data_IF_549672051151
#
_entry.id   IF_549672051151
#
_cell.length_a   1.000
_cell.length_b   1.000
_cell.length_c   1.000
_cell.angle_alpha   90.00
_cell.angle_beta   90.00
_cell.angle_gamma   90.00
#
_symmetry.space_group_name_H-M   'P 1'
#
loop_
_entity.id
_entity.type
_entity.pdbx_description
1 polymer ?
#
# COMPACT_ATOMS: atom_id res chain seq x y z
N UNK A 1 -13.10 -49.08 -41.02
CA UNK A 1 -13.64 -48.58 -42.14
C UNK A 1 -14.00 -50.08 -43.08
N UNK A 2 -15.12 -50.42 -43.92
CA UNK A 2 -16.35 -49.31 -42.78
C UNK A 2 -17.77 -50.91 -42.93
N UNK A 3 -19.19 -50.51 -43.30
CA UNK A 3 -20.18 -50.99 -42.39
C UNK A 3 -20.95 -51.38 -41.32
N UNK A 4 -21.98 -50.91 -40.95
CA UNK A 4 -22.98 -50.59 -42.04
C UNK A 4 -24.45 -49.68 -40.99
N UNK A 5 -24.87 -48.97 -41.84
CA UNK A 5 -26.37 -48.41 -41.44
C UNK A 5 -27.47 -49.41 -41.67
N UNK A 6 -27.98 -49.40 -40.90
CA UNK A 6 -29.82 -49.83 -41.29
C UNK A 6 -30.34 -49.08 -40.07
N UNK A 7 -31.77 -48.75 -40.61
CA UNK A 7 -33.05 -47.48 -39.73
C UNK A 7 -34.56 -48.19 -40.23
N UNK A 8 -35.11 -47.78 -38.99
CA UNK A 8 -36.75 -47.82 -39.13
C UNK A 8 -36.86 -49.07 -38.37
N UNK A 9 -38.28 -49.26 -37.70
CA UNK A 9 -39.62 -48.54 -37.86
C UNK A 9 -40.17 -48.56 -36.29
N UNK A 10 -41.27 -47.72 -35.53
CA UNK A 10 -41.74 -47.31 -34.50
C UNK A 10 -43.27 -48.51 -33.94
N UNK A 11 -43.15 -47.92 -32.79
CA UNK A 11 -44.64 -47.86 -32.67
C UNK A 11 -45.33 -47.94 -31.19
N UNK A 12 -46.04 -46.94 -30.68
CA UNK A 12 -46.91 -46.70 -29.45
C UNK A 12 -47.43 -47.51 -28.74
N UNK A 13 -48.33 -46.87 -27.09
CA UNK A 13 -48.81 -47.45 -26.53
C UNK A 13 -47.81 -47.72 -25.26
N UNK A 14 -48.66 -47.59 -24.31
CA UNK A 14 -49.40 -46.19 -23.19
C UNK A 14 -49.48 -46.55 -21.85
N UNK A 15 -50.15 -45.21 -21.42
CA UNK A 15 -50.41 -44.93 -20.15
C UNK A 15 -49.85 -46.30 -18.98
N UNK A 16 -49.59 -45.79 -17.73
CA UNK A 16 -50.57 -45.52 -16.29
C UNK A 16 -49.39 -45.42 -15.05
N UNK A 17 -49.66 -44.48 -14.27
CA UNK A 17 -49.14 -44.34 -12.93
C UNK A 17 -47.52 -44.95 -12.47
N UNK A 18 -47.53 -43.72 -11.25
CA UNK A 18 -46.59 -44.37 -9.88
C UNK A 18 -45.64 -43.34 -9.88
N UNK A 19 -46.07 -42.73 -8.57
CA UNK A 19 -45.50 -41.73 -7.43
C UNK A 19 -44.44 -42.72 -6.92
N UNK A 20 -43.01 -42.39 -7.04
CA UNK A 20 -41.96 -42.70 -5.88
C UNK A 20 -40.93 -42.03 -5.88
N UNK A 21 -40.94 -41.52 -4.78
CA UNK A 21 -39.80 -40.72 -4.05
C UNK A 21 -38.38 -41.68 -4.32
N UNK A 22 -37.19 -40.80 -4.03
CA UNK A 22 -36.00 -41.27 -3.09
C UNK A 22 -34.63 -41.97 -3.41
N UNK A 23 -34.09 -41.19 -2.84
CA UNK A 23 -32.40 -41.35 -2.79
C UNK A 23 -31.55 -41.50 -3.90
N UNK A 24 -30.72 -40.42 -4.29
CA UNK A 24 -29.03 -40.47 -4.74
C UNK A 24 -28.45 -40.29 -3.40
N UNK A 25 -27.17 -41.30 -3.50
CA UNK A 25 -26.44 -41.73 -1.98
C UNK A 25 -25.51 -40.68 -2.06
N UNK A 26 -25.40 -40.07 -0.87
CA UNK A 26 -24.46 -38.93 0.20
C UNK A 26 -23.05 -39.44 -0.26
N UNK A 27 -22.09 -38.66 -0.67
CA UNK A 27 -20.48 -38.52 -0.86
C UNK A 27 -20.04 -38.10 0.92
N UNK A 28 -19.35 -38.62 1.31
CA UNK A 28 -19.17 -38.24 2.92
C UNK A 28 -18.09 -36.80 2.64
N UNK A 29 -18.41 -36.23 3.52
CA UNK A 29 -16.92 -35.22 3.63
C UNK A 29 -16.86 -35.31 5.01
N UNK A 30 -15.34 -35.19 5.22
CA UNK A 30 -14.76 -35.15 6.54
C UNK A 30 -15.05 -34.03 7.47
N UNK A 31 -15.25 -34.17 8.37
CA UNK A 31 -15.90 -33.13 9.44
C UNK A 31 -14.57 -32.85 10.03
N UNK A 32 -14.39 -31.67 10.07
CA UNK A 32 -13.07 -30.81 10.86
C UNK A 32 -13.71 -30.47 12.52
N UNK A 33 -13.95 -30.55 13.58
CA UNK A 33 -13.92 -30.21 15.00
C UNK A 33 -12.85 -29.36 15.18
N UNK A 34 -12.94 -28.52 15.22
CA UNK A 34 -11.90 -27.87 16.07
C UNK A 34 -12.51 -26.29 16.97
N UNK A 35 -12.73 -26.90 18.25
CA UNK A 35 -13.23 -26.14 19.61
C UNK A 35 -12.73 -25.01 19.87
N UNK A 36 -13.64 -23.78 19.57
CA UNK A 36 -13.95 -22.62 20.75
C UNK A 36 -13.76 -22.95 22.41
N UNK A 37 -12.05 -22.76 22.53
CA UNK A 37 -12.18 -22.09 24.01
C UNK A 37 -10.63 -22.21 24.72
N UNK A 38 -10.07 -21.06 24.66
CA UNK A 38 -8.79 -20.79 25.63
C UNK A 38 -8.66 -18.96 25.71
N UNK A 39 -9.85 -18.71 27.16
CA UNK A 39 -8.78 -17.22 27.62
C UNK A 39 -8.03 -17.44 27.57
N UNK A 40 -6.81 -15.97 27.31
CA UNK A 40 -5.76 -15.84 28.15
C UNK A 40 -5.90 -15.14 28.90
N UNK A 41 -5.14 -15.80 30.46
CA UNK A 41 -4.63 -14.99 32.02
C UNK A 41 -4.14 -13.80 32.02
N UNK A 42 -4.91 -12.80 32.60
CA UNK A 42 -4.22 -12.22 33.12
C UNK A 42 -2.63 -12.35 34.39
N UNK A 43 -1.40 -11.40 33.88
CA UNK A 43 -0.61 -11.13 34.80
C UNK A 43 -0.41 -9.80 35.67
N UNK A 44 -0.82 -10.03 36.61
CA UNK A 44 -0.40 -9.09 37.36
C UNK A 44 0.42 -9.06 38.34
N UNK A 45 1.12 -7.89 38.55
CA UNK A 45 2.72 -7.47 39.40
C UNK A 45 3.95 -7.50 38.50
N UNK A 46 4.70 -6.95 39.26
CA UNK A 46 4.70 -5.80 40.50
C UNK A 46 5.83 -4.66 40.44
N UNK A 47 5.04 -3.23 40.41
CA UNK A 47 6.29 -2.18 41.63
C UNK A 47 7.86 -2.75 41.53
N UNK A 48 8.71 -2.01 41.89
CA UNK A 48 9.25 -0.76 42.04
C UNK A 48 10.47 -0.23 41.66
N UNK A 49 10.94 1.08 42.30
CA UNK A 49 11.06 2.42 41.76
C UNK A 49 12.60 3.30 41.76
N UNK A 50 12.35 4.21 41.41
CA UNK A 50 13.54 5.60 41.63
C UNK A 50 15.02 5.39 40.90
N UNK A 51 15.66 6.34 41.09
CA UNK A 51 15.15 7.43 41.13
C UNK A 51 16.94 8.21 40.58
N UNK A 52 16.48 9.97 40.23
CA UNK A 52 17.57 11.32 40.66
C UNK A 52 19.23 10.79 39.79
N UNK A 53 19.55 11.95 39.45
CA UNK A 53 21.11 12.49 39.64
C UNK A 53 21.41 13.28 38.29
N UNK A 54 21.03 14.40 37.79
CA UNK A 54 21.78 15.46 37.54
C UNK A 54 22.97 16.10 37.97
N UNK A 55 24.00 16.66 38.10
CA UNK A 55 24.30 17.87 38.39
C UNK A 55 25.38 18.47 37.54
N UNK A 56 25.30 20.18 37.23
CA UNK A 56 25.55 21.33 36.61
C UNK A 56 26.84 21.33 36.58
N UNK A 57 27.23 22.85 35.89
CA UNK A 57 28.46 23.61 35.45
C UNK A 57 29.68 23.31 35.63
N UNK A 58 30.23 23.70 34.63
CA UNK A 58 31.43 24.91 34.58
C UNK A 58 31.46 25.54 33.10
N UNK A 59 31.77 26.82 33.08
CA UNK A 59 32.62 27.95 31.91
C UNK A 59 33.65 28.23 32.90
N UNK A 60 34.91 28.35 32.51
CA UNK A 60 35.23 30.01 32.64
C UNK A 60 35.98 30.64 31.45
N UNK A 61 35.74 32.04 31.72
CA UNK A 61 36.11 33.22 31.04
C UNK A 61 37.91 33.75 30.84
N UNK A 62 37.51 34.81 29.97
CA UNK A 62 38.96 35.16 30.27
C UNK A 62 40.24 35.18 29.68
N UNK A 63 41.10 35.60 28.62
CA UNK A 63 41.17 37.33 28.39
C UNK A 63 42.26 37.62 27.34
N UNK A 64 42.66 38.37 26.66
CA UNK A 64 43.34 39.60 27.09
C UNK A 64 43.80 40.24 25.58
N UNK A 65 44.44 41.08 25.78
CA UNK A 65 44.24 42.58 24.95
C UNK A 65 45.53 42.26 24.01
N UNK A 66 45.71 42.68 22.96
CA UNK A 66 46.48 44.23 22.61
C UNK A 66 46.82 44.90 21.10
N UNK A 67 46.30 46.16 20.71
CA UNK A 67 46.84 46.65 20.14
C UNK A 67 48.19 47.52 20.48
N UNK A 68 49.12 48.04 19.25
CA UNK A 68 49.37 49.17 18.91
C UNK A 68 49.79 50.08 17.86
N UNK A 69 49.37 51.10 17.99
CA UNK A 69 49.33 52.26 17.36
C UNK A 69 50.63 52.96 16.58
N UNK A 70 50.31 53.76 15.51
CA UNK A 70 51.46 54.96 14.98
C UNK A 70 52.74 55.09 14.27
N UNK A 71 53.41 55.21 13.13
CA UNK A 71 52.67 56.46 12.64
C UNK A 71 53.63 56.72 10.92
N UNK A 72 52.49 57.51 10.00
CA UNK A 72 52.97 58.45 9.05
C UNK A 72 54.55 58.70 8.37
N UNK A 73 54.39 58.34 7.13
CA UNK A 73 55.32 59.96 6.91
C UNK A 73 54.76 59.87 4.78
N UNK A 74 54.44 60.86 4.44
CA UNK A 74 53.97 61.49 2.95
C UNK A 74 54.39 61.79 2.05
N UNK A 75 54.31 61.88 0.90
CA UNK A 75 54.56 61.87 -0.60
C UNK A 75 55.64 61.23 -1.45
N UNK A 76 54.97 60.44 -2.18
CA UNK A 76 55.03 61.00 -4.35
C UNK A 76 54.10 60.04 -4.92
N UNK A 77 53.62 61.41 -5.70
CA UNK A 77 53.29 60.81 -7.35
C UNK A 77 51.43 60.04 -7.25
N UNK A 78 50.82 61.18 -8.25
CA UNK A 78 49.27 60.55 -8.85
C UNK A 78 49.79 60.13 -10.01
N UNK A 79 50.09 58.90 -10.09
CA UNK A 79 49.68 58.06 -11.48
C UNK A 79 49.21 56.81 -11.60
N UNK A 80 47.77 56.65 -12.06
CA UNK A 80 47.35 55.87 -12.80
C UNK A 80 46.99 54.34 -11.29
N UNK A 81 46.48 54.41 -10.52
CA UNK A 81 46.03 53.34 -10.30
C UNK A 81 44.82 52.62 -11.19
N UNK A 82 45.51 51.87 -12.41
CA UNK A 82 44.68 51.13 -12.90
C UNK A 82 44.04 49.99 -11.83
N UNK A 83 42.40 50.13 -11.61
CA UNK A 83 41.79 49.17 -10.76
C UNK A 83 42.36 48.00 -10.98
N UNK A 84 42.17 47.63 -9.60
CA UNK A 84 42.66 45.98 -9.81
C UNK A 84 42.16 45.31 -10.35
N UNK A 85 42.42 44.73 -11.60
CA UNK A 85 41.88 44.03 -12.52
C UNK A 85 41.70 42.54 -11.64
N UNK A 86 40.53 41.80 -10.75
CA UNK A 86 40.38 41.07 -9.66
C UNK A 86 39.71 39.57 -10.77
N UNK A 87 41.69 39.36 -10.36
CA UNK A 87 42.17 38.24 -10.17
C UNK A 87 41.73 37.28 -9.88
N UNK A 88 40.19 37.32 -9.11
CA UNK A 88 39.76 35.88 -8.41
C UNK A 88 40.20 34.84 -9.20
N UNK A 89 40.53 33.80 -8.79
CA UNK A 89 40.96 32.55 -9.55
C UNK A 89 39.44 31.91 -9.98
N UNK A 90 38.99 31.91 -11.29
CA UNK A 90 38.21 31.67 -11.53
C UNK A 90 37.56 30.31 -11.28
N UNK A 91 36.73 30.27 -10.07
CA UNK A 91 36.03 29.55 -9.25
C UNK A 91 34.74 28.91 -9.99
N UNK A 92 34.42 27.73 -9.66
CA UNK A 92 32.64 27.15 -9.34
C UNK A 92 32.71 26.97 -8.16
N UNK A 93 31.37 27.45 -7.88
CA UNK A 93 31.10 27.93 -6.87
C UNK A 93 29.17 28.01 -7.06
N UNK A 94 28.54 26.52 -7.32
CA UNK A 94 27.20 26.49 -7.75
C UNK A 94 26.71 26.34 -5.92
N UNK A 95 25.52 27.38 -6.38
CA UNK A 95 24.91 26.99 -4.60
C UNK A 95 23.49 27.18 -5.27
N UNK A 96 22.82 26.32 -3.87
CA UNK A 96 21.43 26.27 -4.39
C UNK A 96 20.57 27.49 -3.28
N UNK A 97 19.79 27.88 -4.47
CA UNK A 97 18.91 29.12 -3.59
C UNK A 97 17.58 28.72 -3.39
N UNK A 98 16.73 27.91 -3.95
CA UNK A 98 15.01 28.07 -3.74
C UNK A 98 15.31 26.52 -3.96
N UNK A 99 14.15 25.77 -3.58
CA UNK A 99 13.76 24.36 -3.80
C UNK A 99 12.31 24.79 -3.81
N UNK A 100 11.24 24.03 -4.43
CA UNK A 100 10.01 23.77 -4.26
C UNK A 100 9.82 22.20 -4.76
N UNK A 101 8.21 21.66 -3.87
CA UNK A 101 7.57 20.50 -4.03
C UNK A 101 6.76 20.19 -4.78
N UNK A 102 6.00 19.61 -5.62
CA UNK A 102 4.50 19.54 -6.34
C UNK A 102 4.81 18.40 -6.68
N UNK A 103 3.38 18.10 -7.52
CA UNK A 103 3.02 16.91 -8.26
C UNK A 103 3.92 17.76 -9.37
N UNK A 104 3.95 16.80 -10.68
CA UNK A 104 4.18 16.62 -11.96
C UNK A 104 3.11 18.00 -12.66
N UNK A 105 2.28 18.15 -12.24
CA UNK A 105 1.34 19.43 -12.84
C UNK A 105 1.85 20.42 -12.35
N UNK A 106 2.62 20.50 -11.08
CA UNK A 106 2.86 21.85 -10.46
C UNK A 106 2.07 22.23 -8.90
N UNK A 107 1.14 21.04 -8.86
CA UNK A 107 0.05 21.52 -7.83
C UNK A 107 0.15 20.51 -6.90
N UNK A 108 -0.40 21.09 -5.22
CA UNK A 108 -0.02 20.40 -4.31
C UNK A 108 -0.19 18.85 -4.11
N UNK A 109 1.09 17.97 -3.76
CA UNK A 109 1.06 16.46 -3.74
C UNK A 109 -0.15 15.87 -2.98
N UNK A 110 -0.87 15.05 -3.60
CA UNK A 110 -1.15 13.82 -2.96
C UNK A 110 -0.88 12.16 -3.08
N UNK A 111 -1.30 11.60 -2.09
CA UNK A 111 -0.62 10.18 -2.22
C UNK A 111 -1.10 9.82 -3.39
N UNK A 112 -0.15 9.07 -4.09
CA UNK A 112 0.18 8.64 -5.50
C UNK A 112 0.70 9.48 -6.19
N UNK A 113 0.72 10.38 -6.56
CA UNK A 113 1.20 11.07 -7.27
C UNK A 113 2.85 10.76 -7.30
N UNK A 114 3.96 11.27 -8.40
CA UNK A 114 5.44 11.31 -7.88
C UNK A 114 5.32 12.36 -7.80
N UNK A 115 6.86 13.01 -6.61
CA UNK A 115 7.27 14.14 -6.25
C UNK A 115 8.25 14.84 -7.29
N UNK A 116 7.91 16.03 -7.56
CA UNK A 116 8.78 16.92 -8.42
C UNK A 116 8.99 17.83 -7.66
N UNK A 117 10.56 17.71 -7.65
CA UNK A 117 11.65 18.70 -6.58
C UNK A 117 12.07 19.53 -7.77
N UNK A 118 11.85 21.07 -7.70
CA UNK A 118 12.61 21.96 -8.43
C UNK A 118 13.49 22.31 -7.45
N UNK A 119 14.63 22.65 -7.64
CA UNK A 119 16.05 23.06 -6.98
C UNK A 119 16.81 24.20 -7.73
N UNK A 120 16.52 25.26 -7.96
CA UNK A 120 17.65 26.25 -7.96
C UNK A 120 19.29 26.77 -8.27
N UNK A 121 19.86 26.43 -8.94
CA UNK A 121 21.21 26.72 -8.58
C UNK A 121 21.76 27.89 -9.14
N UNK A 122 22.38 29.01 -8.35
CA UNK A 122 22.92 30.14 -8.92
C UNK A 122 24.84 29.74 -8.54
N UNK A 123 25.12 29.79 -9.81
CA UNK A 123 26.85 29.73 -9.87
C UNK A 123 27.22 31.09 -10.56
N UNK A 124 28.12 31.51 -9.30
CA UNK A 124 28.24 33.32 -8.99
C UNK A 124 29.41 33.24 -9.91
N UNK A 125 30.84 31.93 -10.26
CA UNK A 125 31.70 32.02 -10.57
C UNK A 125 31.67 32.03 -12.04
N UNK A 126 32.67 32.28 -12.71
CA UNK A 126 32.88 32.26 -14.48
C UNK A 126 33.07 30.80 -14.92
N UNK A 127 33.73 29.90 -14.30
CA UNK A 127 33.81 28.72 -14.56
C UNK A 127 32.30 27.65 -14.87
N UNK A 128 32.60 27.27 -15.42
CA UNK A 128 31.14 25.76 -15.23
C UNK A 128 31.91 24.64 -15.44
N UNK A 129 30.98 23.64 -14.51
CA UNK A 129 31.30 22.15 -14.08
C UNK A 129 29.98 21.40 -13.70
N UNK A 130 30.47 19.94 -13.72
CA UNK A 130 29.67 19.26 -13.00
C UNK A 130 29.13 19.57 -11.42
N UNK A 131 27.76 18.99 -11.36
CA UNK A 131 27.26 19.04 -9.80
C UNK A 131 27.05 17.51 -10.08
N UNK A 132 27.02 16.71 -8.97
CA UNK A 132 26.12 15.61 -8.37
C UNK A 132 25.45 15.96 -6.81
N UNK A 133 24.00 15.52 -7.68
CA UNK A 133 22.69 16.06 -6.33
C UNK A 133 22.23 14.38 -5.73
N UNK A 134 22.31 14.42 -4.77
CA UNK A 134 21.42 13.10 -3.88
C UNK A 134 20.82 13.40 -3.12
N UNK A 135 19.77 13.52 -3.54
CA UNK A 135 18.75 13.95 -2.24
C UNK A 135 18.62 12.88 -1.09
N UNK A 136 18.27 13.46 0.03
CA UNK A 136 17.89 12.91 1.41
C UNK A 136 16.28 12.93 2.12
N UNK A 137 15.64 12.07 1.92
CA UNK A 137 14.37 12.34 2.42
C UNK A 137 13.87 11.67 3.83
N UNK A 138 13.38 12.49 4.56
CA UNK A 138 12.97 11.94 6.38
C UNK A 138 11.15 12.17 5.65
N UNK A 139 10.60 10.81 6.61
CA UNK A 139 9.25 10.97 6.88
C UNK A 139 9.14 11.35 8.38
N UNK A 140 8.11 12.35 8.96
CA UNK A 140 8.08 12.80 10.36
C UNK A 140 7.30 11.57 10.78
N UNK A 141 6.03 10.67 10.03
CA UNK A 141 5.05 9.70 10.75
C UNK A 141 6.04 8.14 10.27
N UNK A 142 7.04 7.97 9.51
CA UNK A 142 7.21 6.68 9.60
C UNK A 142 8.49 6.59 10.23
N UNK A 143 8.58 5.01 11.11
CA UNK A 143 9.76 4.96 11.96
C UNK A 143 11.02 4.92 12.05
N UNK A 144 11.22 4.60 10.73
CA UNK A 144 12.23 4.17 10.21
C UNK A 144 12.97 4.59 8.62
N UNK A 145 11.66 5.69 8.42
CA UNK A 145 11.96 6.68 7.04
C UNK A 145 12.69 7.94 7.35
N UNK A 146 13.98 7.36 7.81
CA UNK A 146 14.85 8.37 8.18
C UNK A 146 16.26 8.74 7.47
N UNK A 147 16.48 9.68 6.88
CA UNK A 147 17.67 9.80 5.52
C UNK A 147 17.81 8.95 4.78
N UNK A 148 16.75 8.76 3.97
CA UNK A 148 16.51 7.97 2.85
C UNK A 148 17.31 8.53 1.51
N UNK A 149 18.51 7.66 0.98
CA UNK A 149 18.93 8.23 -0.22
C UNK A 149 18.21 7.95 -1.16
N UNK A 150 18.04 8.76 -2.10
CA UNK A 150 17.35 9.03 -3.27
C UNK A 150 18.48 8.86 -4.30
N UNK A 151 18.52 8.10 -5.72
CA UNK A 151 19.58 8.74 -7.22
C UNK A 151 20.33 9.80 -7.16
N UNK A 152 21.21 9.63 -7.44
CA UNK A 152 22.24 11.06 -7.89
C UNK A 152 22.08 11.36 -9.23
N UNK A 153 21.69 12.24 -9.07
CA UNK A 153 21.63 13.07 -11.01
C UNK A 153 23.13 14.36 -10.71
N UNK A 154 23.19 14.06 -12.22
CA UNK A 154 24.36 14.79 -12.34
C UNK A 154 24.24 16.04 -13.67
N UNK A 155 24.30 17.45 -13.05
CA UNK A 155 24.20 18.24 -14.08
C UNK A 155 25.01 19.14 -14.25
N UNK A 156 25.34 19.69 -15.66
CA UNK A 156 25.83 20.81 -16.00
C UNK A 156 25.60 21.53 -15.56
N UNK A 157 26.49 22.68 -15.12
CA UNK A 157 26.21 24.37 -14.62
C UNK A 157 27.24 25.07 -15.44
N UNK A 158 26.41 26.35 -16.37
CA UNK A 158 27.78 27.16 -16.78
C UNK A 158 28.01 28.58 -15.59
N UNK A 159 29.28 28.58 -16.09
CA UNK A 159 29.28 30.03 -15.38
C UNK A 159 28.17 30.89 -15.83
N UNK A 160 28.26 31.88 -14.68
CA UNK A 160 27.14 32.83 -14.00
C UNK A 160 25.64 32.33 -14.55
N UNK A 161 25.63 31.18 -14.56
CA UNK A 161 24.34 31.05 -14.86
C UNK A 161 23.70 30.42 -13.49
N UNK A 162 21.84 30.90 -13.76
CA UNK A 162 20.98 30.22 -12.84
C UNK A 162 20.29 29.19 -13.45
N UNK A 163 20.44 27.94 -12.62
CA UNK A 163 19.68 26.85 -13.28
C UNK A 163 18.79 26.11 -12.82
N UNK A 164 17.49 25.75 -13.26
CA UNK A 164 16.22 24.98 -12.53
C UNK A 164 16.58 24.00 -13.03
N UNK A 165 16.81 22.59 -12.13
CA UNK A 165 16.85 21.23 -12.05
C UNK A 165 15.43 20.53 -11.58
N UNK A 166 15.12 19.44 -12.27
CA UNK A 166 13.72 19.11 -11.55
C UNK A 166 14.21 17.44 -11.32
N UNK A 167 14.43 17.07 -10.29
CA UNK A 167 14.32 15.94 -9.51
C UNK A 167 12.73 15.23 -9.43
N UNK A 168 12.62 13.74 -9.53
CA UNK A 168 11.81 13.19 -9.46
C UNK A 168 11.63 12.21 -8.61
N UNK A 169 10.96 12.03 -7.59
CA UNK A 169 10.56 11.04 -6.26
C UNK A 169 9.56 10.16 -6.68
N UNK A 170 9.56 8.86 -7.35
CA UNK A 170 8.76 8.02 -7.98
C UNK A 170 7.45 7.80 -6.87
N UNK A 171 6.42 7.26 -6.89
CA UNK A 171 5.66 7.16 -6.09
C UNK A 171 5.96 5.62 -4.82
N UNK A 172 6.75 4.88 -5.78
CA UNK A 172 7.52 3.88 -4.68
C UNK A 172 8.91 3.77 -5.59
N UNK A 173 9.96 3.60 -4.36
CA UNK A 173 11.17 4.27 -4.37
C UNK A 173 11.93 3.33 -3.62
N UNK A 174 13.27 3.36 -3.83
CA UNK A 174 14.75 2.49 -2.95
C UNK A 174 15.51 3.60 -2.76
N UNK A 175 15.67 2.98 -1.20
CA UNK A 175 17.19 4.05 -0.84
C UNK A 175 18.25 3.35 -1.50
N UNK A 176 19.14 4.02 -2.05
CA UNK A 176 20.61 3.59 -2.90
C UNK A 176 21.56 3.02 -1.59
N UNK A 177 21.27 3.39 -0.30
CA UNK A 177 22.35 3.17 0.63
C UNK A 177 22.07 1.35 0.86
N UNK A 178 21.05 1.37 1.36
CA UNK A 178 20.61 -0.26 1.98
C UNK A 178 19.63 -1.18 1.63
N UNK A 179 19.04 -0.32 0.07
CA UNK A 179 18.72 -1.40 -0.61
C UNK A 179 16.98 -1.68 0.05
N UNK A 180 16.49 -0.66 0.92
CA UNK A 180 15.45 -0.45 1.65
C UNK A 180 14.67 -0.15 0.20
N UNK A 181 12.69 -0.63 0.54
CA UNK A 181 11.79 -0.26 -0.75
C UNK A 181 10.64 0.79 0.55
N UNK A 182 10.39 1.94 -0.34
CA UNK A 182 9.43 2.83 0.30
C UNK A 182 8.52 2.93 -0.69
N UNK A 183 7.12 3.72 -0.50
CA UNK A 183 6.02 3.96 -0.46
C UNK A 183 5.91 5.59 -0.03
N UNK A 184 5.91 6.69 -0.64
CA UNK A 184 5.60 8.03 -0.94
C UNK A 184 4.26 8.12 -0.35
N UNK A 185 3.79 7.68 1.06
CA UNK A 185 2.52 7.87 1.81
C UNK A 185 2.32 9.44 2.09
N UNK A 186 1.11 9.58 2.12
CA UNK A 186 0.47 10.38 3.08
C UNK A 186 1.19 11.32 4.28
N UNK A 187 1.59 12.66 4.43
CA UNK A 187 2.08 12.70 5.47
C UNK A 187 2.92 13.73 5.22
N UNK A 188 4.00 14.27 6.33
CA UNK A 188 5.16 15.43 6.64
C UNK A 188 6.39 14.66 6.01
N UNK A 189 7.01 15.47 4.99
CA UNK A 189 8.37 14.80 4.68
C UNK A 189 9.14 16.40 4.69
N UNK A 190 10.17 15.97 5.31
CA UNK A 190 11.85 17.01 5.06
C UNK A 190 13.03 16.43 3.77
N UNK A 191 12.95 17.08 3.38
CA UNK A 191 14.48 17.23 2.25
C UNK A 191 15.51 17.65 2.90
N UNK A 192 17.05 16.84 2.11
CA UNK A 192 18.16 17.58 2.47
C UNK A 192 18.88 17.47 0.87
N UNK A 193 19.74 17.65 1.00
CA UNK A 193 21.01 17.88 -0.70
C UNK A 193 22.24 17.36 0.26
N UNK A 194 22.56 15.79 -0.19
CA UNK A 194 24.10 16.28 -0.61
C UNK A 194 24.45 16.48 -2.35
N UNK A 195 25.69 17.61 -2.16
CA UNK A 195 25.80 18.51 -3.38
C UNK A 195 27.53 18.42 -3.26
N UNK A 196 27.85 17.77 -4.30
CA UNK A 196 29.09 17.36 -5.20
C UNK A 196 29.25 18.49 -6.29
N UNK A 197 30.30 19.25 -6.57
CA UNK A 197 30.60 19.99 -7.24
C UNK A 197 32.20 19.37 -7.62
N UNK A 198 32.45 19.36 -8.65
CA UNK A 198 33.27 18.48 -9.92
C UNK A 198 34.76 19.45 -9.19
N UNK A 199 35.70 18.55 -8.43
CA UNK A 199 36.78 19.28 -7.97
C UNK A 199 36.68 19.65 -6.39
N UNK A 200 35.26 19.96 -6.04
CA UNK A 200 35.50 20.55 -4.94
C UNK A 200 34.68 19.58 -3.56
N UNK A 201 34.60 19.64 -2.40
CA UNK A 201 33.90 19.35 -1.45
C UNK A 201 32.16 18.63 -1.48
N UNK A 202 32.06 17.87 -0.97
CA UNK A 202 30.80 17.30 -0.86
C UNK A 202 30.06 18.15 0.15
N UNK A 203 28.88 19.03 0.17
CA UNK A 203 28.19 19.59 1.38
C UNK A 203 26.77 18.88 1.58
N UNK A 204 26.58 18.92 2.65
CA UNK A 204 24.87 18.53 2.85
C UNK A 204 24.24 19.77 2.85
N UNK A 205 23.23 20.23 2.68
CA UNK A 205 22.29 21.27 2.34
C UNK A 205 21.08 20.55 3.08
N UNK A 206 20.19 21.26 4.37
CA UNK A 206 19.64 20.97 5.00
C UNK A 206 18.23 22.12 5.40
N UNK A 207 19.38 23.43 5.29
CA UNK A 207 18.93 24.39 5.67
C UNK A 207 17.62 25.45 4.01
N UNK A 208 17.66 24.62 3.67
CA UNK A 208 16.69 25.12 2.60
C UNK A 208 15.01 25.89 2.80
N UNK A 209 14.91 26.61 2.62
CA UNK A 209 13.27 27.23 2.25
C UNK A 209 12.52 26.54 1.31
N UNK A 210 11.24 25.77 1.79
CA UNK A 210 10.26 25.14 1.09
C UNK A 210 11.23 23.29 0.90
N UNK A 211 11.78 23.08 2.11
CA UNK A 211 12.46 21.17 2.39
C UNK A 211 11.30 20.92 3.29
N UNK A 212 10.61 21.46 3.73
CA UNK A 212 9.36 20.61 4.24
C UNK A 212 8.02 21.04 3.35
N UNK A 213 7.64 19.64 3.35
CA UNK A 213 6.23 19.49 2.30
C UNK A 213 5.38 18.19 2.96
N UNK A 214 4.17 18.58 2.41
CA UNK A 214 3.20 17.42 2.69
C UNK A 214 2.69 16.67 1.47
N UNK A 215 2.36 15.27 1.81
CA UNK A 215 1.97 14.27 0.75
C UNK A 215 0.50 14.49 1.50
N UNK A 216 -0.72 14.98 0.44
CA UNK A 216 -1.87 15.44 1.13
C UNK A 216 -2.65 13.75 1.13
N UNK A 217 -3.86 13.84 1.52
CA UNK A 217 -4.86 12.45 1.53
C UNK A 217 -5.47 12.33 0.35
N UNK A 218 -5.62 11.20 -0.26
CA UNK A 218 -5.94 10.87 -1.29
C UNK A 218 -6.89 8.81 -1.35
N UNK A 219 -7.93 9.00 -1.98
CA UNK A 219 -7.88 7.26 -1.97
C UNK A 219 -7.53 6.31 -2.69
N UNK A 220 -5.70 6.25 -2.87
CA UNK A 220 -4.93 5.45 -3.28
C UNK A 220 -4.30 3.97 -1.83
N UNK A 221 -4.54 3.32 -2.61
CA UNK A 221 -4.18 2.00 -1.08
C UNK A 221 -2.58 1.75 -2.05
N UNK A 222 -1.47 1.59 -1.19
CA UNK A 222 0.05 1.10 -1.56
C UNK A 222 -0.21 -0.10 -1.31
N UNK A 223 0.02 -0.86 -2.36
CA UNK A 223 -0.14 -2.56 -2.01
C UNK A 223 1.19 -3.74 -2.69
N UNK A 224 1.76 -3.68 -0.95
CA UNK A 224 2.92 -4.65 -1.89
C UNK A 224 2.57 -6.09 -1.95
N UNK A 225 2.66 -6.18 -2.83
CA UNK A 225 2.65 -8.24 -3.58
C UNK A 225 4.19 -8.79 -3.62
N UNK A 226 3.68 -10.11 -2.19
CA UNK A 226 4.84 -10.87 -2.86
C UNK A 226 4.49 -12.03 -3.64
N UNK A 227 4.96 -11.99 -4.54
CA UNK A 227 4.74 -13.68 -5.65
C UNK A 227 5.19 -14.81 -5.97
N UNK A 228 5.20 -16.00 -6.24
CA UNK A 228 6.28 -16.85 -6.88
C UNK A 228 5.98 -16.80 -8.40
N UNK A 229 6.49 -17.83 -9.07
CA UNK A 229 6.08 -17.91 -10.19
C UNK A 229 5.15 -19.01 -10.81
N UNK A 230 5.14 -20.11 -9.79
CA UNK A 230 4.58 -20.85 -9.63
C UNK A 230 3.08 -21.09 -9.58
N UNK A 231 2.46 -19.78 -8.68
CA UNK A 231 1.21 -19.23 -8.75
C UNK A 231 0.45 -18.37 -10.08
N UNK A 232 1.52 -18.43 -11.18
CA UNK A 232 0.78 -18.14 -12.58
C UNK A 232 1.56 -19.54 -13.56
N UNK A 233 1.98 -20.43 -12.97
CA UNK A 233 2.31 -21.50 -13.67
C UNK A 233 0.82 -22.17 -13.79
N UNK A 234 0.48 -21.92 -12.33
CA UNK A 234 -0.55 -23.43 -11.72
C UNK A 234 -1.83 -22.58 -12.57
N UNK A 235 -2.02 -21.27 -12.34
CA UNK A 235 -3.38 -21.18 -12.72
C UNK A 235 -3.10 -20.73 -14.64
N UNK A 236 -1.81 -20.66 -15.26
CA UNK A 236 -1.75 -20.57 -16.91
C UNK A 236 -1.68 -19.35 -17.28
N UNK A 237 -1.91 -18.23 -16.05
CA UNK A 237 -1.45 -16.84 -16.83
C UNK A 237 -0.27 -16.54 -17.32
N UNK A 238 0.03 -16.06 -18.45
CA UNK A 238 1.25 -15.50 -19.42
C UNK A 238 1.38 -14.09 -18.93
N UNK A 239 0.46 -13.22 -18.87
CA UNK A 239 0.72 -11.62 -18.59
C UNK A 239 1.79 -11.21 -17.60
N UNK A 240 2.02 -10.28 -17.70
CA UNK A 240 2.82 -9.17 -16.22
C UNK A 240 1.98 -9.42 -14.68
N UNK A 241 2.68 -9.51 -13.79
CA UNK A 241 2.00 -9.68 -12.44
C UNK A 241 1.33 -8.63 -12.49
N UNK A 242 1.66 -7.43 -12.34
CA UNK A 242 0.87 -6.24 -12.33
C UNK A 242 -0.15 -5.83 -12.97
N UNK A 243 -0.04 -6.47 -14.57
CA UNK A 243 -1.60 -6.29 -15.48
C UNK A 243 -2.72 -7.47 -14.77
N UNK A 244 -2.36 -8.82 -14.30
CA UNK A 244 -3.04 -9.45 -13.34
C UNK A 244 -3.53 -8.77 -12.15
N UNK A 245 -3.24 -7.91 -11.66
CA UNK A 245 -3.60 -7.73 -10.40
C UNK A 245 -4.55 -6.10 -10.94
N UNK A 246 -4.05 -5.41 -11.91
CA UNK A 246 -4.79 -4.43 -12.49
C UNK A 246 -6.06 -5.05 -12.96
N UNK A 247 -5.74 -6.20 -13.86
CA UNK A 247 -7.22 -6.98 -14.42
C UNK A 247 -7.99 -7.53 -12.87
N UNK A 248 -7.57 -7.93 -12.22
CA UNK A 248 -8.53 -8.67 -10.66
C UNK A 248 -9.32 -7.47 -10.10
N UNK A 249 -8.58 -6.54 -9.85
CA UNK A 249 -9.49 -5.39 -9.13
C UNK A 249 -10.04 -4.67 -10.05
N UNK A 250 -10.04 -3.98 -10.98
CA UNK A 250 -10.77 -3.75 -11.57
C UNK A 250 -11.79 -4.20 -12.65
N UNK A 251 -11.73 -5.48 -12.84
CA UNK A 251 -12.42 -6.13 -12.65
C UNK A 251 -13.92 -6.00 -12.95
N UNK A 252 -14.73 -6.48 -14.28
CA UNK A 252 -16.48 -5.71 -13.77
C UNK A 252 -17.01 -6.37 -13.14
N UNK A 253 -17.65 -5.62 -11.70
CA UNK A 253 -18.26 -6.39 -11.19
C UNK A 253 -19.46 -6.15 -10.68
N UNK A 254 -20.66 -6.35 -9.91
CA UNK A 254 -21.83 -5.80 -9.92
C UNK A 254 -22.20 -5.80 -7.89
N UNK A 255 -22.69 -4.95 -7.62
CA UNK A 255 -23.51 -5.49 -5.69
C UNK A 255 -25.25 -5.86 -6.30
N UNK A 256 -25.61 -6.97 -5.96
CA UNK A 256 -26.79 -7.48 -5.63
C UNK A 256 -27.15 -6.77 -4.27
N UNK A 257 -28.37 -5.76 -4.63
CA UNK A 257 -29.45 -5.91 -4.00
C UNK A 257 -30.85 -6.69 -3.70
N UNK A 258 -30.86 -7.29 -2.50
CA UNK A 258 -31.56 -8.45 -2.90
C UNK A 258 -32.95 -7.96 -2.45
N UNK A 259 -34.11 -8.74 -2.97
CA UNK A 259 -35.86 -8.19 -2.35
C UNK A 259 -35.99 -8.66 -0.89
N UNK A 260 -35.05 -9.48 -0.59
CA UNK A 260 -34.67 -10.46 0.87
C UNK A 260 -34.13 -10.29 1.60
N UNK A 261 -33.60 -10.21 2.79
CA UNK A 261 -32.48 -9.79 3.41
C UNK A 261 -31.23 -10.95 2.91
N UNK A 262 -31.18 -12.25 2.88
CA UNK A 262 -30.62 -13.10 2.72
C UNK A 262 -30.67 -13.50 1.39
N UNK A 263 -31.33 -13.63 0.69
CA UNK A 263 -31.92 -13.49 -0.52
C UNK A 263 -30.87 -13.83 -1.89
N UNK A 264 -30.75 -14.51 -2.84
CA UNK A 264 -29.79 -14.32 -4.54
C UNK A 264 -30.55 -13.71 -5.43
N UNK A 265 -31.31 -13.10 -5.64
CA UNK A 265 -32.38 -12.47 -6.84
C UNK A 265 -32.97 -10.43 -5.62
N UNK A 266 -32.75 -10.15 -7.07
CA UNK A 266 -33.00 -8.98 -6.82
C UNK A 266 -32.27 -7.65 -8.14
N UNK A 267 -31.91 -6.62 -7.26
CA UNK A 267 -31.65 -5.63 -8.29
C UNK A 267 -30.25 -5.81 -8.16
N UNK A 268 -29.74 -5.83 -8.97
CA UNK A 268 -27.78 -5.44 -9.73
C UNK A 268 -27.82 -4.23 -10.28
N UNK A 269 -26.60 -3.55 -9.18
CA UNK A 269 -25.92 -2.47 -9.78
C UNK A 269 -24.44 -2.90 -10.56
N UNK A 270 -24.14 -2.70 -11.79
CA UNK A 270 -22.96 -3.01 -12.43
C UNK A 270 -21.82 -1.56 -12.06
N UNK A 271 -20.59 -1.99 -11.92
CA UNK A 271 -19.34 -1.15 -11.87
C UNK A 271 -18.65 -1.69 -13.03
N UNK A 272 -18.11 -1.21 -13.80
CA UNK A 272 -17.57 -1.43 -14.85
C UNK A 272 -15.51 -1.35 -14.81
N UNK A 273 -15.58 -0.60 -13.45
CA UNK A 273 -14.31 -1.06 -13.03
C UNK A 273 -13.95 -1.82 -11.94
N UNK A 274 -15.09 -2.27 -11.79
CA UNK A 274 -14.58 -3.85 -10.66
C UNK A 274 -14.74 -3.04 -8.97
N UNK A 275 -13.73 -3.49 -8.34
CA UNK A 275 -13.63 -3.48 -6.49
C UNK A 275 -13.34 -2.12 -6.76
N UNK A 276 -12.27 -2.07 -7.44
CA UNK A 276 -11.56 0.04 -7.02
C UNK A 276 -12.77 0.80 -7.87
N UNK A 277 -13.44 1.50 -8.42
CA UNK A 277 -14.51 1.66 -8.75
C UNK A 277 -15.81 1.76 -7.71
N UNK A 278 -16.34 0.30 -6.72
CA UNK A 278 -16.59 0.31 -6.25
C UNK A 278 -16.81 0.70 -4.45
N UNK A 279 -15.17 0.57 -4.33
CA UNK A 279 -14.71 1.45 -3.19
C UNK A 279 -14.38 2.52 -3.14
N UNK A 280 -14.81 2.99 -4.44
CA UNK A 280 -14.12 4.39 -4.97
C UNK A 280 -12.55 4.80 -4.28
N UNK A 281 -11.98 3.79 -4.53
CA UNK A 281 -10.32 3.27 -3.97
C UNK A 281 -9.78 3.60 -5.38
N UNK A 282 -8.19 3.79 -5.39
CA UNK A 282 -7.29 3.53 -6.57
C UNK A 282 -6.52 2.23 -5.99
N UNK A 283 -6.14 1.03 -6.44
CA UNK A 283 -5.05 0.19 -5.49
C UNK A 283 -3.97 0.50 -6.24
N UNK A 284 -2.80 0.30 -5.91
CA UNK A 284 -1.33 0.63 -6.81
C UNK A 284 -0.62 -0.22 -6.41
N UNK A 285 0.16 -0.98 -7.15
CA UNK A 285 0.80 -2.15 -6.64
C UNK A 285 2.59 -2.01 -6.61
N UNK A 286 2.74 -2.59 -5.75
CA UNK A 286 4.20 -2.58 -5.98
C UNK A 286 4.77 -4.44 -6.06
N UNK A 287 5.26 -5.11 -6.82
CA UNK A 287 5.45 -6.22 -6.90
C UNK A 287 6.94 -6.58 -6.56
N UNK A 288 7.09 -8.05 -6.05
CA UNK A 288 8.27 -8.72 -5.49
C UNK A 288 8.11 -9.62 -5.81
N UNK A 289 9.06 -10.62 -6.63
CA UNK A 289 9.27 -11.74 -6.68
C UNK A 289 10.05 -12.31 -5.33
N UNK A 290 10.20 -13.80 -5.45
CA UNK A 290 10.60 -14.79 -4.81
C UNK A 290 10.22 -15.12 -3.20
N UNK A 291 8.53 -14.85 -3.18
CA UNK A 291 8.08 -15.36 -2.14
C UNK A 291 7.84 -16.74 -2.09
N UNK A 292 8.15 -17.67 -1.31
CA UNK A 292 7.68 -18.87 -0.92
C UNK A 292 6.67 -19.44 0.19
N UNK A 293 5.71 -20.03 0.25
CA UNK A 293 5.29 -20.60 1.62
C UNK A 293 6.20 -21.82 2.01
N UNK A 294 6.60 -21.94 2.73
CA UNK A 294 7.12 -23.08 3.85
C UNK A 294 5.35 -23.98 4.63
N UNK A 295 4.96 -24.65 3.48
CA UNK A 295 4.55 -26.16 4.14
C UNK A 295 4.50 -27.04 5.49
N UNK A 296 5.44 -26.95 5.44
CA UNK A 296 6.31 -27.77 6.48
C UNK A 296 5.98 -26.98 8.20
N UNK A 297 6.27 -25.68 7.46
CA UNK A 297 5.60 -24.55 8.83
C UNK A 297 4.50 -24.84 9.22
N UNK A 298 4.12 -23.73 10.21
CA UNK A 298 2.56 -23.63 10.17
C UNK A 298 2.03 -22.93 9.32
N UNK A 299 0.95 -24.14 8.44
CA UNK A 299 0.18 -23.90 7.57
C UNK A 299 -1.04 -23.50 8.33
N UNK A 300 -1.38 -23.16 9.56
CA UNK A 300 -2.63 -23.12 9.97
C UNK A 300 -2.84 -21.27 9.18
N UNK A 301 -3.88 -20.54 9.22
CA UNK A 301 -4.36 -19.81 8.26
C UNK A 301 -3.26 -18.28 9.25
N UNK A 302 -3.04 -17.96 10.34
CA UNK A 302 -2.65 -17.44 11.19
C UNK A 302 -0.80 -17.69 10.81
N UNK A 303 -0.82 -19.11 10.56
CA UNK A 303 0.48 -19.11 9.89
C UNK A 303 1.24 -18.92 8.84
N UNK A 304 0.41 -19.10 8.19
CA UNK A 304 0.50 -18.54 6.07
C UNK A 304 0.35 -16.84 6.21
N UNK A 305 -0.01 -16.21 7.06
CA UNK A 305 -0.24 -14.88 7.45
C UNK A 305 1.51 -14.24 7.72
N UNK A 306 1.86 -15.01 9.22
CA UNK A 306 2.89 -14.60 9.76
C UNK A 306 4.03 -14.77 8.28
N UNK A 307 4.22 -15.74 7.62
CA UNK A 307 5.09 -15.87 7.23
C UNK A 307 4.90 -14.84 5.66
N UNK A 308 3.67 -14.24 5.45
CA UNK A 308 3.41 -13.09 4.47
C UNK A 308 4.45 -11.79 5.04
N UNK A 309 4.29 -11.51 6.31
CA UNK A 309 4.40 -10.51 6.80
C UNK A 309 6.01 -10.64 7.07
N UNK A 310 6.62 -11.27 7.38
CA UNK A 310 8.11 -12.06 7.72
C UNK A 310 8.48 -11.51 6.23
N UNK A 311 8.28 -12.25 5.15
CA UNK A 311 8.70 -12.21 3.88
C UNK A 311 8.77 -10.20 3.87
N UNK A 312 7.59 -9.63 4.02
CA UNK A 312 7.29 -8.07 3.62
C UNK A 312 8.40 -7.58 4.66
N UNK A 313 9.11 -7.95 5.81
CA UNK A 313 10.32 -7.40 6.43
C UNK A 313 11.07 -7.52 5.39
N UNK A 314 12.20 -9.03 5.31
CA UNK A 314 13.21 -9.16 4.71
C UNK A 314 13.39 -8.25 3.53
N UNK A 315 11.51 -8.32 2.47
CA UNK A 315 11.68 -7.38 0.99
C UNK A 315 12.08 -6.45 0.78
N UNK A 316 11.01 -5.87 2.12
CA UNK A 316 11.11 -4.10 2.29
C UNK A 316 12.14 -3.34 2.92
N UNK A 317 12.91 -4.51 3.86
CA UNK A 317 13.75 -4.01 4.61
C UNK A 317 13.25 -3.49 5.74
N UNK A 318 12.10 -3.67 6.73
CA UNK A 318 11.21 -3.33 7.20
C UNK A 318 12.62 -3.68 8.93
N UNK A 319 12.22 -3.06 10.32
CA UNK A 319 12.82 -3.32 11.58
C UNK A 319 11.47 -4.66 12.24
N UNK A 320 10.46 -4.21 11.74
CA UNK A 320 9.14 -5.61 12.34
C UNK A 320 8.92 -6.51 11.23
N UNK A 321 8.02 -7.37 11.51
CA UNK A 321 7.19 -7.92 10.19
C UNK A 321 6.00 -7.14 10.28
N UNK A 322 5.48 -7.00 8.75
CA UNK A 322 4.78 -5.89 8.32
C UNK A 322 3.61 -6.41 9.49
N UNK A 323 2.94 -4.84 9.74
CA UNK A 323 2.02 -4.54 10.93
C UNK A 323 1.08 -4.13 10.50
N UNK A 324 -0.46 -4.20 10.85
CA UNK A 324 -1.54 -3.85 11.14
C UNK A 324 -1.38 -2.57 12.19
N UNK A 325 -2.43 -1.61 12.04
CA UNK A 325 -3.01 -0.98 13.03
C UNK A 325 -4.00 -1.17 14.10
N UNK A 326 -4.05 -2.46 14.18
CA UNK A 326 -5.35 -2.86 15.21
C UNK A 326 -6.66 -2.68 14.65
N UNK A 327 -6.86 -2.91 13.72
CA UNK A 327 -7.86 -2.85 12.49
C UNK A 327 -8.43 -1.64 12.09
N UNK A 328 -8.17 -0.43 12.63
CA UNK A 328 -7.82 1.14 11.93
C UNK A 328 -8.04 1.09 10.43
N UNK A 329 -7.59 0.37 9.85
CA UNK A 329 -6.54 0.48 8.16
C UNK A 329 -6.05 1.48 8.19
N UNK A 330 -5.30 2.13 9.02
CA UNK A 330 -4.34 3.25 8.89
C UNK A 330 -2.77 1.97 8.14
N UNK A 331 -2.17 3.31 7.79
CA UNK A 331 -0.74 2.46 7.23
C UNK A 331 -0.15 2.60 8.41
N UNK A 332 0.50 1.41 9.01
CA UNK A 332 1.35 0.90 9.99
C UNK A 332 2.57 1.75 10.10
N UNK A 333 3.05 2.44 11.17
CA UNK A 333 4.39 3.36 10.85
C UNK A 333 6.08 2.90 10.50
N UNK A 334 5.67 1.31 11.17
CA UNK A 334 7.07 0.32 10.50
C UNK A 334 6.80 -0.18 9.11
N UNK A 335 5.93 0.37 8.09
CA UNK A 335 5.40 -0.28 7.36
C UNK A 335 6.33 0.47 5.57
N UNK A 336 7.10 1.50 6.05
CA UNK A 336 8.05 2.04 4.93
C UNK A 336 6.77 2.97 3.73
N UNK A 337 5.49 3.29 4.72
CA UNK A 337 4.61 3.71 3.75
C UNK A 337 3.35 2.53 2.47
N UNK A 338 3.51 1.41 2.83
CA UNK A 338 2.70 0.42 2.57
C UNK A 338 1.80 0.89 3.80
N UNK A 339 0.39 0.57 3.09
CA UNK A 339 -1.03 0.31 3.05
C UNK A 339 -1.27 -1.63 3.75
N UNK A 340 -0.82 -2.19 2.38
CA UNK A 340 -1.53 -3.87 2.45
C UNK A 340 -0.40 -4.42 1.66
N UNK A 341 -0.81 -5.82 2.45
CA UNK A 341 0.68 -6.61 1.75
C UNK A 341 -0.18 -7.89 1.49
N UNK A 342 0.27 -8.63 -0.10
CA UNK A 342 -0.14 -9.77 -0.23
C UNK A 342 0.78 -10.57 -0.29
N UNK A 343 0.47 -12.02 0.15
CA UNK A 343 1.10 -13.11 -0.56
C UNK A 343 0.33 -13.72 -1.48
N UNK A 344 0.95 -14.22 -3.01
CA UNK A 344 0.33 -14.94 -3.84
C UNK A 344 1.44 -16.47 -4.14
N UNK A 345 0.59 -17.27 -3.20
CA UNK A 345 1.40 -19.16 -3.42
C UNK A 345 0.44 -19.97 -4.45
N UNK A 346 1.32 -21.13 -4.87
CA UNK A 346 0.84 -22.01 -5.70
C UNK A 346 -0.35 -22.98 -4.90
N UNK A 347 0.05 -22.87 -3.87
CA UNK A 347 -0.28 -23.93 -2.97
C UNK A 347 -2.12 -23.88 -2.59
N UNK A 348 -2.93 -24.77 -2.40
CA UNK A 348 -4.06 -25.42 -2.62
C UNK A 348 -5.08 -24.76 -1.30
N UNK A 349 -5.04 -23.38 -1.03
CA UNK A 349 -5.59 -23.38 0.47
C UNK A 349 -6.67 -22.35 0.07
N UNK A 350 -6.75 -22.09 -1.02
CA UNK A 350 -7.66 -21.05 -1.60
C UNK A 350 -7.50 -19.54 -1.00
N UNK A 351 -7.66 -18.64 0.23
CA UNK A 351 -6.73 -17.50 0.61
C UNK A 351 -7.05 -17.32 1.77
N UNK A 352 -6.45 -15.99 2.51
CA UNK A 352 -6.56 -15.67 4.02
C UNK A 352 -6.60 -14.48 3.78
N UNK A 353 -7.21 -13.79 4.77
CA UNK A 353 -6.69 -12.89 5.34
C UNK A 353 -6.81 -12.30 6.63
N UNK A 354 -5.91 -11.11 7.24
CA UNK A 354 -6.33 -10.57 8.54
C UNK A 354 -6.57 -8.91 8.52
N UNK A 355 -7.52 -8.76 8.90
CA UNK A 355 -8.37 -7.29 8.91
C UNK A 355 -7.61 -6.33 10.17
N UNK A 356 -6.70 -6.68 10.69
CA UNK A 356 -5.86 -6.09 11.72
C UNK A 356 -4.71 -5.90 11.10
N UNK A 357 -3.79 -7.06 10.51
CA UNK A 357 -2.71 -6.62 10.02
C UNK A 357 -2.71 -5.77 9.02
N UNK A 358 -4.01 -5.90 7.76
CA UNK A 358 -3.88 -5.52 6.77
C UNK A 358 -3.14 -6.64 5.67
N UNK A 359 -2.73 -7.81 6.20
CA UNK A 359 -2.25 -8.52 5.35
C UNK A 359 -3.36 -9.72 4.75
N UNK A 360 -2.99 -10.32 3.65
CA UNK A 360 -3.36 -11.41 2.67
C UNK A 360 -2.87 -12.64 2.36
N UNK A 361 -3.08 -13.74 2.11
CA UNK A 361 -2.62 -14.30 1.51
C UNK A 361 -3.38 -15.05 0.34
N UNK A 362 -3.12 -15.26 -1.22
CA UNK A 362 -4.18 -16.64 -2.15
C UNK A 362 -3.59 -17.39 -2.57
N UNK A 363 -3.99 -18.26 -2.08
CA UNK A 363 -3.74 -19.60 -2.88
C UNK A 363 -4.30 -19.72 -4.30
N UNK A 364 -3.96 -20.63 -5.03
CA UNK A 364 -4.72 -21.31 -5.69
C UNK A 364 -5.70 -22.46 -5.26
N UNK A 365 -6.90 -22.90 -5.77
CA UNK A 365 -8.12 -23.25 -5.39
C UNK A 365 -7.80 -24.54 -6.57
N UNK A 366 -7.61 -25.56 -5.90
CA UNK A 366 -6.87 -27.01 -6.46
C UNK A 366 -8.20 -27.63 -7.12
N UNK A 367 -9.20 -27.47 -7.25
CA UNK A 367 -10.83 -27.51 -7.79
C UNK A 367 -10.87 -26.83 -9.14
N UNK A 368 -10.42 -25.81 -9.08
CA UNK A 368 -10.63 -24.76 -10.18
C UNK A 368 -9.68 -24.01 -10.27
N UNK A 369 -7.95 -24.19 -10.91
CA UNK A 369 -6.93 -23.61 -10.75
C UNK A 369 -6.98 -22.69 -12.10
N UNK A 370 -8.11 -21.86 -12.19
CA UNK A 370 -8.61 -20.82 -13.44
C UNK A 370 -8.25 -19.70 -13.13
N UNK A 371 -7.61 -18.83 -14.20
CA UNK A 371 -7.20 -17.59 -13.84
C UNK A 371 -8.56 -16.81 -13.06
N UNK A 372 -9.64 -16.91 -13.68
CA UNK A 372 -10.69 -16.03 -12.73
C UNK A 372 -11.10 -16.64 -11.44
N UNK A 373 -10.83 -17.94 -11.24
CA UNK A 373 -10.72 -18.75 -9.77
C UNK A 373 -9.94 -17.93 -8.97
N UNK A 374 -8.96 -17.52 -9.04
CA UNK A 374 -7.48 -16.87 -8.69
C UNK A 374 -8.10 -15.61 -8.76
N UNK A 375 -8.39 -14.94 -9.38
CA UNK A 375 -8.33 -13.51 -9.06
C UNK A 375 -9.81 -13.18 -8.25
N UNK A 376 -10.65 -14.22 -8.06
CA UNK A 376 -11.75 -14.01 -7.38
C UNK A 376 -11.44 -14.37 -5.76
N UNK A 377 -10.76 -14.94 -5.18
CA UNK A 377 -9.73 -15.65 -4.03
C UNK A 377 -9.39 -14.27 -3.71
N UNK A 378 -8.45 -13.65 -4.54
CA UNK A 378 -7.46 -12.66 -4.12
C UNK A 378 -8.53 -11.37 -3.90
N UNK A 379 -9.52 -10.81 -4.51
CA UNK A 379 -10.42 -9.93 -4.03
C UNK A 379 -11.63 -10.17 -2.73
N UNK A 380 -11.56 -11.43 -2.89
CA UNK A 380 -12.63 -12.26 -1.37
C UNK A 380 -12.05 -11.78 -0.53
N UNK A 381 -10.53 -12.30 -0.06
CA UNK A 381 -9.46 -11.89 0.61
C UNK A 381 -9.22 -10.19 0.82
N UNK A 382 -9.41 -9.49 -0.19
CA UNK A 382 -9.29 -7.98 0.06
C UNK A 382 -10.39 -7.34 0.19
N UNK A 383 -11.71 -8.43 0.14
CA UNK A 383 -12.78 -7.57 0.66
C UNK A 383 -12.73 -7.79 2.35
N UNK A 384 -11.86 -8.70 2.57
CA UNK A 384 -11.83 -8.91 4.44
C UNK A 384 -10.89 -8.14 4.73
N UNK A 385 -10.05 -7.52 4.23
CA UNK A 385 -9.06 -6.22 4.22
C UNK A 385 -9.79 -4.94 4.35
N UNK A 386 -11.01 -4.71 3.69
CA UNK A 386 -11.81 -3.95 3.43
C UNK A 386 -13.11 -4.37 4.45
N UNK A 387 -13.31 -5.19 5.11
CA UNK A 387 -13.96 -5.25 6.34
C UNK A 387 -14.95 -5.91 6.41
N UNK A 388 -15.70 -6.70 5.26
CA UNK A 388 -16.85 -7.39 4.70
C UNK A 388 -16.25 -9.03 6.14
N UNK A 389 -17.16 -9.32 6.64
CA UNK A 389 -16.80 -10.81 6.91
C UNK A 389 -17.98 -11.56 6.10
N UNK A 390 -17.55 -13.07 5.75
CA UNK A 390 -18.39 -13.85 5.07
C UNK A 390 -19.67 -13.42 5.43
N UNK A 391 -20.66 -13.42 4.02
CA UNK A 391 -22.20 -13.72 3.55
C UNK A 391 -22.74 -14.98 3.93
N UNK A 392 -21.87 -16.05 4.90
CA UNK A 392 -22.87 -17.23 5.39
C UNK A 392 -24.22 -17.31 6.29
N UNK A 393 -25.08 -17.98 5.99
CA UNK A 393 -25.16 -18.85 4.78
C UNK A 393 -25.68 -18.63 3.72
N UNK A 394 -25.65 -17.48 2.91
CA UNK A 394 -26.04 -17.27 1.76
C UNK A 394 -24.62 -17.48 1.12
N UNK A 395 -24.93 -18.22 -0.75
CA UNK A 395 -23.67 -18.79 -1.51
C UNK A 395 -23.44 -17.84 -2.85
N UNK A 396 -22.55 -17.88 -3.29
CA UNK A 396 -22.49 -17.27 -4.96
C UNK A 396 -22.37 -15.42 -4.98
N UNK A 397 -21.85 -15.32 -3.88
CA UNK A 397 -21.23 -13.55 -3.76
C UNK A 397 -19.99 -13.15 -3.25
N UNK A 398 -18.73 -13.09 -3.95
CA UNK A 398 -17.69 -12.73 -3.89
C UNK A 398 -16.93 -12.79 -2.28
N UNK A 399 -18.00 -12.61 -1.19
CA UNK A 399 -17.73 -12.96 0.51
C UNK A 399 -17.66 -14.27 1.01
N UNK A 400 -19.13 -14.80 0.54
CA UNK A 400 -19.47 -16.26 1.02
C UNK A 400 -18.75 -17.48 0.31
N UNK A 401 -18.92 -18.67 1.33
CA UNK A 401 -18.08 -19.48 1.35
C UNK A 401 -18.25 -20.26 0.45
N UNK A 402 -17.79 -20.45 -0.66
CA UNK A 402 -18.62 -21.76 -1.78
C UNK A 402 -18.18 -21.39 -3.49
N UNK A 403 -18.00 -20.26 -4.43
CA UNK A 403 -18.48 -19.21 -4.94
C UNK A 403 -18.46 -19.50 -6.15
N UNK A 404 -19.30 -19.55 -7.00
CA UNK A 404 -19.45 -18.77 -8.41
C UNK A 404 -21.08 -18.07 -8.67
N UNK A 405 -21.22 -16.56 -8.53
CA UNK A 405 -22.70 -16.32 -9.17
C UNK A 405 -23.28 -16.94 -10.20
N UNK A 406 -24.02 -17.61 -10.79
CA UNK A 406 -24.60 -17.54 -12.15
C UNK A 406 -24.30 -16.82 -12.99
N UNK A 407 -24.32 -15.20 -12.49
CA UNK A 407 -24.02 -14.33 -13.75
C UNK A 407 -22.30 -14.31 -13.81
N UNK A 408 -21.43 -15.04 -13.09
CA UNK A 408 -19.92 -15.34 -13.35
C UNK A 408 -19.81 -16.16 -14.46
N UNK A 409 -20.78 -17.42 -14.75
CA UNK A 409 -20.96 -18.29 -15.18
C UNK A 409 -21.25 -17.89 -16.87
N UNK A 410 -22.26 -16.70 -16.45
CA UNK A 410 -22.60 -16.18 -17.81
C UNK A 410 -22.02 -14.98 -18.33
N UNK A 411 -20.96 -14.17 -17.91
CA UNK A 411 -20.40 -13.10 -18.05
C UNK A 411 -18.98 -12.95 -17.33
N UNK A 412 -18.96 -13.90 -16.57
CA UNK A 412 -17.37 -13.12 -15.80
C UNK A 412 -17.46 -12.14 -14.69
N UNK A 413 -18.51 -11.84 -14.61
CA UNK A 413 -18.89 -10.78 -13.76
C UNK A 413 -18.58 -11.51 -11.62
N UNK A 414 -18.06 -10.68 -11.38
CA UNK A 414 -17.99 -11.08 -9.50
C UNK A 414 -18.89 -10.18 -9.17
N UNK A 415 -19.68 -10.80 -8.68
CA UNK A 415 -21.13 -10.34 -7.87
C UNK A 415 -20.35 -10.46 -6.48
N UNK A 416 -21.17 -9.16 -5.81
CA UNK A 416 -21.17 -8.87 -4.05
C UNK A 416 -22.50 -8.97 -3.66
N UNK A 417 -22.52 -8.96 -2.53
CA UNK A 417 -24.08 -8.69 -1.83
C UNK A 417 -23.99 -7.71 -1.38
N UNK A 418 -24.87 -6.93 -1.02
CA UNK A 418 -25.02 -5.58 -0.58
C UNK A 418 -24.79 -5.19 0.62
N UNK A 419 -24.89 -6.56 1.64
CA UNK A 419 -24.64 -6.69 3.00
C UNK A 419 -22.33 -6.30 3.37
N UNK A 420 -22.04 -6.96 1.82
CA UNK A 420 -20.91 -6.81 2.30
C UNK A 420 -20.14 -5.43 1.73
N UNK A 421 -20.70 -4.96 1.16
CA UNK A 421 -20.26 -3.41 0.56
C UNK A 421 -20.57 -2.81 1.39
N UNK A 422 -21.78 -2.47 2.57
CA UNK A 422 -22.70 -1.84 3.53
C UNK A 422 -21.10 -2.07 4.77
N UNK A 423 -20.69 -3.23 5.22
CA UNK A 423 -19.47 -3.54 6.24
C UNK A 423 -17.97 -3.38 5.90
N UNK A 424 -17.67 -2.98 4.30
CA UNK A 424 -16.57 -2.27 3.65
C UNK A 424 -16.76 -0.72 4.21
N UNK A 425 -17.75 -0.33 4.08
CA UNK A 425 -17.98 0.80 4.07
C UNK A 425 -18.54 1.57 5.32
N UNK A 426 -18.82 1.00 6.49
CA UNK A 426 -18.95 1.19 7.78
C UNK A 426 -17.21 1.64 8.07
N UNK A 427 -16.60 0.47 7.70
CA UNK A 427 -15.19 0.85 8.21
C UNK A 427 -14.51 1.75 7.47
N UNK A 428 -14.73 2.17 6.51
CA UNK A 428 -13.94 2.96 6.02
C UNK A 428 -14.28 4.63 6.32
N UNK A 429 -15.89 4.80 7.05
CA UNK A 429 -15.64 6.01 7.55
C UNK A 429 -15.54 6.48 8.93
N UNK A 430 -15.38 5.32 9.19
CA UNK A 430 -14.47 5.17 10.97
C UNK A 430 -12.89 5.62 10.69
N UNK A 431 -11.92 4.98 9.39
CA UNK A 431 -10.13 5.14 9.18
C UNK A 431 -10.12 6.70 8.12
N UNK A 432 -11.16 6.83 7.56
CA UNK A 432 -11.08 8.28 6.63
C UNK A 432 -12.31 8.91 7.39
N UNK A 433 -12.31 10.14 8.06
CA UNK A 433 -12.50 11.31 8.52
C UNK A 433 -12.90 11.97 7.32
N UNK A 434 -14.33 12.06 6.31
CA UNK A 434 -14.90 12.66 5.50
C UNK A 434 -14.76 12.56 4.25
N UNK A 435 -15.45 12.02 3.01
CA UNK A 435 -15.82 13.19 2.42
C UNK A 435 -16.00 12.31 1.34
N UNK A 436 -16.08 10.95 1.15
CA UNK A 436 -16.84 9.93 -0.21
C UNK A 436 -17.98 8.72 0.34
N UNK A 437 -18.98 9.24 -0.79
CA UNK A 437 -20.23 8.45 -0.23
C UNK A 437 -21.36 8.38 0.29
N UNK A 438 -21.42 9.50 0.43
CA UNK A 438 -23.40 9.98 0.81
C UNK A 438 -24.41 8.92 -0.13
N UNK A 439 -24.45 7.71 0.17
CA UNK A 439 -25.46 6.79 -0.52
C UNK A 439 -26.59 7.16 0.52
N UNK A 440 -27.29 8.19 0.86
CA UNK A 440 -28.80 7.83 0.74
C UNK A 440 -29.38 7.42 0.28
N UNK A 441 -29.32 6.34 -0.65
CA UNK A 441 -29.94 5.20 -1.48
C UNK A 441 -30.53 4.24 -1.12
N UNK A 442 -29.88 3.71 0.46
CA UNK A 442 -30.79 2.81 1.05
C UNK A 442 -31.75 3.51 2.13
N UNK A 443 -33.23 2.99 2.01
CA UNK A 443 -34.35 3.19 2.78
C UNK A 443 -33.42 2.42 4.16
N UNK A 444 -33.38 3.46 5.03
CA UNK A 444 -33.15 3.10 6.83
C UNK A 444 -34.47 1.95 7.05
N UNK A 445 -34.43 0.79 6.60
CA UNK A 445 -35.75 0.00 7.10
C UNK A 445 -34.98 -0.01 8.77
N UNK A 446 -36.36 0.60 9.48
CA UNK A 446 -36.06 0.88 11.27
C UNK A 446 -35.80 -0.46 11.60
N UNK A 447 -34.61 -0.70 12.38
CA UNK A 447 -34.71 -1.87 13.04
C UNK A 447 -35.69 -1.35 14.42
N UNK A 448 -36.70 -1.87 14.28
CA UNK A 448 -37.27 -2.06 15.47
C UNK A 448 -36.59 -3.21 16.48
N UNK A 449 -36.07 -2.38 18.00
CA UNK A 449 -35.46 -3.19 18.62
C UNK A 449 -36.62 -4.27 19.04
N UNK A 450 -35.83 -5.63 19.67
CA UNK A 450 -36.96 -6.44 20.15
C UNK A 450 -37.21 -6.18 21.78
N UNK A 451 -38.60 -6.13 21.30
CA UNK A 451 -38.62 -6.15 23.17
C UNK A 451 -38.72 -7.05 23.50
N UNK A 452 -37.72 -7.15 24.81
CA UNK A 452 -37.39 -8.52 25.44
C UNK A 452 -38.95 -8.40 26.25
N UNK A 453 -39.43 -9.67 25.92
CA UNK A 453 -40.74 -10.05 26.34
C UNK A 453 -39.93 -10.85 27.32
N UNK A 454 -40.21 -10.49 29.23
CA UNK A 454 -40.09 -11.37 30.23
C UNK A 454 -41.08 -12.01 30.18
N UNK A 455 -40.72 -13.73 29.91
CA UNK A 455 -42.08 -14.70 30.26
C UNK A 455 -41.65 -15.16 31.69
N UNK A 456 -42.41 -14.68 32.53
CA UNK A 456 -42.46 -15.43 33.79
C UNK A 456 -43.13 -16.74 34.23
N UNK A 457 -42.21 -18.12 34.53
CA UNK A 457 -42.61 -19.01 34.41
C UNK A 457 -43.84 -19.73 35.68
N UNK A 458 -44.45 -19.92 35.37
CA UNK A 458 -45.72 -20.54 36.08
C UNK A 458 -46.57 -21.84 35.48
N UNK A 459 -45.84 -22.92 35.66
CA UNK A 459 -46.89 -24.62 35.42
C UNK A 459 -45.68 -24.93 34.49
#
# INVERSE_FOLDING_TARGET
>A
MPFKIQSFCPLLFGTLFGMSLACSPAVPRPVFKGSANSVPATCEGSKCPTKDDDPEEETPAADDETDPVVVSDPDKDPDTVKPPVSNLPATFTPAVTSLTVSNEAGSALLKGDSATIKLTFKNAGSKEGSIKVSPILTSKRFSDFKNVRLPTVDLKVLGGETKVASLIIPTFFKDVSNNKEFALNRGSYSLAFDIEPEGGTKKTESALTGRDFEVGKSNVVFTAVFWEQAYFDKTKYTGGVEKYLAETFTRKGEILTPTQTDGSTGNFKSFPKGFDEMMAVKTVFKTFDGFSLDTKADFSGTGILHQVEAFGKKRLGLLKDFQGTGCDRLTHEDNHGFDMAIGMSHEGFGGIAWVCGNTQASGVFDGDPSIGRSQMVLIHETGHNFGAPHCDPIQGFIMCSGEKHEHYAQSGQFVWHSNSIRDMQKKEQGSITNNYLNLTAFPSESVSEPVLAVCDGTH
#
